data_IF_930763655307
#
_entry.id   IF_930763655307
#
_cell.length_a   1.000
_cell.length_b   1.000
_cell.length_c   1.000
_cell.angle_alpha   90.00
_cell.angle_beta   90.00
_cell.angle_gamma   90.00
#
_symmetry.space_group_name_H-M   'P 1'
#
loop_
_entity.id
_entity.type
_entity.pdbx_description
1 polymer ?
#
# COMPACT_ATOMS: atom_id res chain seq x y z
N UNK A 1 -2.06 9.65 -5.25
CA UNK A 1 -0.59 10.42 -6.30
C UNK A 1 -0.81 10.79 -7.99
N UNK A 2 0.23 11.74 -8.66
CA UNK A 2 -0.49 11.74 -9.76
C UNK A 2 1.01 11.95 -10.31
N UNK A 3 1.62 11.19 -11.58
CA UNK A 3 2.70 11.48 -12.34
C UNK A 3 2.30 11.50 -13.81
N UNK A 4 3.67 12.13 -14.56
CA UNK A 4 3.01 12.56 -16.03
C UNK A 4 3.79 11.32 -16.51
N UNK A 5 3.81 10.16 -17.58
CA UNK A 5 4.24 9.44 -18.10
C UNK A 5 5.44 9.91 -19.07
N UNK A 6 6.41 9.07 -19.57
CA UNK A 6 6.94 9.55 -20.62
C UNK A 6 6.60 9.78 -22.11
N UNK A 7 4.98 9.23 -22.49
CA UNK A 7 4.63 9.47 -23.50
C UNK A 7 3.79 10.49 -23.74
N UNK A 8 3.32 11.28 -22.02
CA UNK A 8 2.66 12.59 -22.04
C UNK A 8 2.03 12.32 -21.27
N UNK A 9 0.81 11.24 -21.06
CA UNK A 9 0.13 10.81 -20.44
C UNK A 9 -0.06 11.40 -18.59
N UNK A 10 -1.21 11.23 -18.23
CA UNK A 10 -1.57 11.72 -16.93
C UNK A 10 -1.60 10.17 -15.95
N UNK A 11 -0.74 9.52 -15.21
CA UNK A 11 -0.81 8.55 -14.53
C UNK A 11 -1.53 9.28 -13.00
N UNK A 12 -2.67 8.86 -12.85
CA UNK A 12 -3.89 9.32 -11.07
C UNK A 12 -4.01 8.26 -10.23
N UNK A 13 -3.42 7.92 -9.53
CA UNK A 13 -3.95 7.07 -8.28
C UNK A 13 -4.45 7.61 -7.14
N UNK A 14 -5.18 6.25 -6.29
CA UNK A 14 -5.38 6.84 -4.98
C UNK A 14 -5.64 5.23 -4.42
N UNK A 15 -5.70 4.98 -3.10
CA UNK A 15 -5.94 4.15 -2.09
C UNK A 15 -7.51 3.82 -1.49
N UNK A 16 -7.53 3.00 -1.41
CA UNK A 16 -9.12 2.65 -0.61
C UNK A 16 -9.97 1.12 -0.71
N UNK A 17 -9.18 0.66 -1.94
CA UNK A 17 -9.82 -1.09 -1.96
C UNK A 17 -9.58 -1.76 -0.74
N UNK A 18 -10.85 -2.32 -1.00
CA UNK A 18 -11.55 -3.39 -0.01
C UNK A 18 -10.11 -4.19 0.18
N UNK A 19 -10.18 -5.27 1.50
CA UNK A 19 -9.74 -6.26 1.90
C UNK A 19 -10.25 -7.20 1.80
N UNK A 20 -9.95 -8.37 0.85
CA UNK A 20 -10.49 -9.41 0.64
C UNK A 20 -9.99 -10.40 1.31
N UNK A 21 -11.53 -11.06 1.97
CA UNK A 21 -10.70 -12.10 3.06
C UNK A 21 -9.81 -13.34 2.40
N UNK A 22 -8.91 -14.15 3.28
CA UNK A 22 -7.69 -14.71 2.78
C UNK A 22 -6.76 -14.19 2.01
N UNK A 23 -6.94 -12.67 2.26
CA UNK A 23 -6.14 -12.26 1.16
C UNK A 23 -5.74 -12.82 -0.55
N UNK A 24 -7.12 -12.84 -0.33
CA UNK A 24 -7.44 -13.49 -1.91
C UNK A 24 -7.54 -12.31 -2.80
N UNK A 25 -6.50 -12.63 -4.54
CA UNK A 25 -6.21 -12.20 -5.38
C UNK A 25 -7.04 -12.41 -6.70
N UNK A 26 -7.29 -11.80 -6.64
CA UNK A 26 -8.14 -12.06 -8.29
C UNK A 26 -7.97 -10.69 -9.15
N UNK A 27 -8.18 -11.12 -10.31
CA UNK A 27 -8.36 -9.96 -11.51
C UNK A 27 -9.59 -9.00 -11.32
N UNK A 28 -10.83 -9.94 -10.93
CA UNK A 28 -12.16 -8.84 -10.92
C UNK A 28 -11.77 -8.04 -9.60
N UNK A 29 -11.28 -7.99 -8.52
CA UNK A 29 -10.54 -7.41 -7.41
C UNK A 29 -9.38 -5.78 -8.02
N UNK A 30 -9.25 -6.02 -8.75
CA UNK A 30 -8.44 -5.00 -9.61
C UNK A 30 -9.56 -3.94 -10.43
N UNK A 31 -10.63 -4.29 -10.49
CA UNK A 31 -11.49 -4.16 -11.48
C UNK A 31 -12.95 -2.63 -10.34
N UNK A 32 -12.66 -2.18 -9.19
CA UNK A 32 -13.31 -2.34 -8.36
C UNK A 32 -13.59 -0.46 -9.20
N UNK A 33 -15.14 -0.61 -9.24
CA UNK A 33 -15.51 0.53 -10.20
C UNK A 33 -15.87 1.89 -8.99
N UNK A 34 -16.31 1.52 -8.05
CA UNK A 34 -16.68 2.84 -7.08
C UNK A 34 -15.24 3.69 -6.49
N UNK A 35 -14.06 2.60 -6.23
CA UNK A 35 -12.63 3.13 -6.28
C UNK A 35 -12.31 3.89 -7.32
N UNK A 36 -12.30 3.39 -8.44
CA UNK A 36 -12.45 4.07 -10.24
C UNK A 36 -12.91 5.35 -10.24
N UNK A 37 -14.03 5.27 -9.74
CA UNK A 37 -15.22 6.77 -9.55
C UNK A 37 -14.25 7.91 -8.69
N UNK A 38 -13.83 7.31 -7.62
CA UNK A 38 -13.52 8.24 -6.52
C UNK A 38 -12.24 8.90 -6.49
N UNK A 39 -11.25 8.01 -7.38
CA UNK A 39 -10.06 8.25 -8.14
C UNK A 39 -10.72 9.31 -9.18
N UNK A 40 -11.34 9.46 -9.84
CA UNK A 40 -11.78 9.56 -10.81
C UNK A 40 -12.25 11.33 -10.49
N UNK A 41 -13.21 11.37 -9.50
CA UNK A 41 -13.80 13.09 -8.76
C UNK A 41 -12.47 13.02 -7.93
N UNK A 42 -11.59 12.85 -7.79
CA UNK A 42 -10.61 13.93 -6.77
C UNK A 42 -9.44 13.98 -8.03
N UNK A 43 -9.33 13.44 -8.67
CA UNK A 43 -8.61 14.19 -9.84
C UNK A 43 -9.46 15.50 -10.88
N UNK A 44 -10.58 15.46 -11.29
CA UNK A 44 -11.37 16.35 -11.92
C UNK A 44 -11.69 17.41 -10.37
N UNK A 45 -11.58 17.07 -8.98
CA UNK A 45 -11.80 18.13 -8.24
C UNK A 45 -10.05 18.97 -8.08
N UNK A 46 -8.88 18.10 -8.42
CA UNK A 46 -7.72 18.86 -8.45
C UNK A 46 -7.41 19.57 -9.81
N UNK A 47 -8.03 19.09 -10.84
CA UNK A 47 -7.79 19.47 -11.88
C UNK A 47 -9.01 19.77 -13.32
N UNK A 48 -9.89 20.49 -12.61
CA UNK A 48 -11.38 21.01 -13.35
C UNK A 48 -11.02 21.09 -14.62
N UNK A 49 -10.06 21.30 -15.33
CA UNK A 49 -9.57 21.47 -17.16
C UNK A 49 -9.86 20.00 -17.62
N UNK A 50 -9.91 18.63 -16.83
CA UNK A 50 -9.71 17.54 -16.89
C UNK A 50 -10.94 17.07 -17.06
N UNK A 51 -12.14 18.08 -17.11
CA UNK A 51 -13.83 17.44 -17.11
C UNK A 51 -13.97 16.59 -18.54
N UNK A 52 -14.68 15.96 -18.57
CA UNK A 52 -14.95 14.92 -19.93
C UNK A 52 -13.89 14.73 -20.31
N UNK A 53 -12.53 14.53 -20.42
CA UNK A 53 -11.50 13.80 -20.67
C UNK A 53 -11.48 12.27 -20.99
N UNK A 54 -11.27 11.97 -21.81
CA UNK A 54 -11.29 10.93 -22.26
C UNK A 54 -10.31 9.92 -20.94
N UNK A 55 -10.58 9.19 -20.30
CA UNK A 55 -10.09 7.60 -18.96
C UNK A 55 -9.48 6.89 -20.47
N UNK A 56 -8.16 6.35 -20.63
CA UNK A 56 -7.72 5.19 -21.30
C UNK A 56 -7.84 3.92 -20.89
N UNK A 57 -7.29 3.68 -19.46
CA UNK A 57 -7.04 2.64 -18.79
C UNK A 57 -7.39 3.09 -17.20
N UNK A 58 -7.65 2.16 -16.60
CA UNK A 58 -7.55 1.16 -15.75
C UNK A 58 -7.21 0.27 -14.84
N UNK A 59 -6.43 0.69 -13.62
CA UNK A 59 -5.82 -0.54 -12.93
C UNK A 59 -6.30 -0.75 -11.58
N UNK A 60 -5.67 -1.74 -11.03
CA UNK A 60 -5.78 -1.94 -9.63
C UNK A 60 -4.53 -2.90 -9.18
N UNK A 61 -4.32 -3.19 -7.77
CA UNK A 61 -3.72 -4.35 -7.76
C UNK A 61 -3.99 -4.53 -5.97
N UNK A 62 -3.44 -5.89 -5.53
CA UNK A 62 -3.20 -5.42 -4.01
C UNK A 62 -1.80 -5.30 -3.95
N UNK A 63 -1.26 -4.89 -2.26
CA UNK A 63 -0.54 -4.54 -1.89
C UNK A 63 -0.15 -5.08 -0.65
N UNK A 64 1.22 -5.71 -0.44
CA UNK A 64 1.73 -6.44 0.68
C UNK A 64 2.12 -5.27 1.53
N UNK A 65 1.27 -5.82 3.09
CA UNK A 65 1.13 -5.29 4.04
C UNK A 65 1.85 -5.98 5.23
N UNK A 66 3.02 -5.79 5.56
CA UNK A 66 3.14 -6.87 6.30
C UNK A 66 2.25 -6.45 7.99
N UNK A 67 2.55 -6.95 8.95
CA UNK A 67 1.55 -6.67 10.01
C UNK A 67 2.20 -5.28 11.04
N UNK A 68 3.24 -4.74 10.87
CA UNK A 68 3.73 -3.39 11.40
C UNK A 68 4.36 -2.84 10.69
N UNK A 69 3.92 -3.00 9.13
CA UNK A 69 4.21 -2.16 7.93
C UNK A 69 5.82 -2.10 7.98
N UNK A 70 6.54 -2.76 8.33
CA UNK A 70 7.81 -2.65 8.07
C UNK A 70 8.41 -3.81 6.65
N UNK A 71 8.78 -2.92 5.55
CA UNK A 71 9.70 -3.81 4.89
C UNK A 71 11.05 -4.77 5.31
N UNK A 72 10.87 -5.93 4.73
CA UNK A 72 12.20 -6.84 5.17
C UNK A 72 12.50 -7.45 4.18
N UNK A 73 14.01 -7.54 4.16
CA UNK A 73 14.94 -8.69 3.45
C UNK A 73 15.81 -9.43 4.50
N UNK A 74 15.90 -10.73 3.38
CA UNK A 74 16.41 -11.73 4.60
C UNK A 74 16.76 -12.75 3.95
N UNK A 75 17.97 -13.94 4.73
CA UNK A 75 18.12 -14.82 4.29
C UNK A 75 18.22 -16.08 5.28
N UNK A 76 17.55 -17.16 5.18
CA UNK A 76 17.57 -18.28 5.97
C UNK A 76 18.73 -19.64 4.77
N UNK A 77 19.90 -19.25 6.16
CA UNK A 77 20.91 -20.43 5.71
C UNK A 77 20.72 -21.47 6.12
N UNK A 78 19.95 -21.97 6.69
CA UNK A 78 19.28 -23.68 7.40
C UNK A 78 18.69 -23.96 5.95
N UNK A 79 17.65 -23.38 5.24
CA UNK A 79 17.02 -23.89 4.28
C UNK A 79 17.46 -23.13 2.93
N UNK A 80 18.27 -22.43 2.73
CA UNK A 80 18.59 -21.56 1.62
C UNK A 80 17.40 -20.93 0.71
N UNK A 81 16.59 -20.33 1.73
CA UNK A 81 15.33 -19.55 1.19
C UNK A 81 16.11 -18.02 1.75
N UNK A 82 15.02 -17.40 0.43
CA UNK A 82 15.48 -15.60 0.60
C UNK A 82 14.47 -15.26 0.66
N UNK A 83 14.14 -14.10 1.35
CA UNK A 83 12.77 -13.60 1.40
C UNK A 83 13.49 -12.09 0.77
N UNK A 84 11.89 -11.17 0.20
CA UNK A 84 12.63 -9.58 0.46
C UNK A 84 11.16 -9.15 -0.10
N UNK A 85 10.06 -8.13 0.37
CA UNK A 85 9.03 -8.12 0.48
C UNK A 85 8.48 -6.65 1.61
N UNK A 86 6.99 -6.76 1.65
CA UNK A 86 6.08 -5.94 2.37
C UNK A 86 6.19 -4.46 2.55
N UNK A 87 6.75 -3.94 0.70
CA UNK A 87 6.96 -2.75 0.79
C UNK A 87 5.90 -1.72 1.06
N UNK A 88 4.32 -2.02 1.24
CA UNK A 88 3.84 -0.97 1.85
C UNK A 88 3.15 -0.27 0.82
N UNK A 89 3.97 -0.13 -0.38
CA UNK A 89 3.64 1.25 -1.40
C UNK A 89 4.66 1.64 -2.09
N UNK A 90 5.68 1.42 -1.55
CA UNK A 90 6.76 1.92 -2.28
C UNK A 90 7.82 1.15 -2.89
N UNK A 91 7.21 -0.07 -3.49
CA UNK A 91 7.61 -0.90 -3.91
C UNK A 91 9.10 -0.69 -5.02
N UNK A 92 8.53 0.29 -6.09
CA UNK A 92 9.92 0.23 -7.28
C UNK A 92 10.81 0.88 -7.00
N UNK A 93 11.03 1.66 -5.68
CA UNK A 93 12.73 1.90 -4.93
C UNK A 93 12.88 1.22 -4.17
N UNK A 94 12.29 0.38 -3.20
CA UNK A 94 12.87 -0.23 -2.36
C UNK A 94 13.02 -1.63 -2.86
N UNK A 95 12.32 -2.19 -4.26
CA UNK A 95 13.05 -3.28 -4.21
C UNK A 95 14.39 -3.28 -4.93
N UNK A 96 14.57 -2.61 -5.65
CA UNK A 96 16.24 -2.07 -5.90
C UNK A 96 17.11 -2.27 -4.86
N UNK A 97 16.95 -1.23 -3.97
CA UNK A 97 17.64 -1.28 -2.16
C UNK A 97 18.00 -3.03 -1.90
N UNK A 98 16.31 -3.70 -2.02
CA UNK A 98 15.92 -5.08 -1.46
C UNK A 98 17.18 -5.84 -2.24
N UNK A 99 16.88 -6.00 -3.75
CA UNK A 99 18.19 -6.93 -4.50
C UNK A 99 19.67 -6.45 -4.67
N UNK A 100 19.77 -5.33 -3.82
CA UNK A 100 21.10 -5.32 -3.76
C UNK A 100 21.61 -5.85 -2.35
N UNK A 101 20.83 -5.65 -1.70
CA UNK A 101 21.11 -6.33 -0.33
C UNK A 101 20.86 -7.83 -0.20
N UNK A 102 20.38 -8.58 -0.94
CA UNK A 102 20.01 -9.92 -0.78
C UNK A 102 20.85 -10.81 -2.13
N UNK A 103 21.21 -9.66 -2.78
CA UNK A 103 22.93 -10.20 -3.94
C UNK A 103 23.89 -10.25 -2.47
N UNK A 104 23.96 -9.10 -1.66
CA UNK A 104 25.31 -9.66 -1.09
C UNK A 104 25.10 -10.54 0.48
N UNK A 105 23.32 -10.74 0.43
CA UNK A 105 22.79 -11.52 1.72
C UNK A 105 23.60 -12.84 0.89
N UNK A 106 23.11 -12.93 -0.28
CA UNK A 106 23.34 -14.61 -0.92
C UNK A 106 24.80 -14.93 -1.37
N UNK A 107 25.47 -13.70 -1.36
CA UNK A 107 26.96 -13.69 -1.64
C UNK A 107 28.10 -13.74 -0.70
N UNK A 108 27.59 -13.43 0.40
CA UNK A 108 28.21 -13.69 1.52
C UNK A 108 29.34 -12.37 2.04
N UNK A 109 29.04 -11.10 1.09
CA UNK A 109 29.81 -9.98 0.69
C UNK A 109 29.83 -8.73 1.67
N UNK A 110 30.31 -8.19 2.75
CA UNK A 110 30.18 -7.06 3.12
C UNK A 110 29.58 -6.01 2.54
N UNK A 111 28.92 -5.32 2.80
CA UNK A 111 28.51 -3.45 2.42
C UNK A 111 27.90 -3.37 3.55
N UNK A 112 27.51 -1.81 3.12
CA UNK A 112 26.28 -0.93 4.00
C UNK A 112 24.80 -1.55 4.16
N UNK A 113 24.25 -2.15 2.62
CA UNK A 113 22.59 -2.64 2.38
C UNK A 113 22.79 -3.55 3.56
N UNK A 114 23.45 -4.47 3.61
CA UNK A 114 23.48 -5.63 4.68
C UNK A 114 23.40 -5.05 6.21
N UNK A 115 23.50 -3.82 6.57
CA UNK A 115 24.02 -3.78 7.87
C UNK A 115 22.87 -3.01 8.72
N UNK A 116 21.52 -2.60 7.35
CA UNK A 116 20.64 -1.60 7.37
C UNK A 116 19.48 -2.78 8.19
N UNK A 117 18.71 -2.06 9.19
CA UNK A 117 18.08 -2.63 10.17
C UNK A 117 17.06 -3.91 9.36
N UNK A 118 16.34 -3.36 8.54
CA UNK A 118 15.24 -4.11 7.84
C UNK A 118 16.43 -5.62 7.31
N UNK A 119 17.35 -6.03 7.51
CA UNK A 119 17.59 -7.30 7.21
C UNK A 119 17.78 -7.97 8.49
N UNK A 120 16.79 -9.19 8.20
CA UNK A 120 16.65 -10.20 9.06
C UNK A 120 15.14 -9.94 9.82
N UNK A 121 14.35 -8.93 9.60
CA UNK A 121 13.46 -7.96 10.12
C UNK A 121 12.09 -9.22 10.30
N UNK A 122 11.67 -9.49 10.93
CA UNK A 122 10.75 -10.83 10.94
C UNK A 122 9.17 -9.93 11.76
N UNK A 123 8.46 -9.57 10.64
CA UNK A 123 6.89 -8.84 11.14
C UNK A 123 6.00 -10.13 11.70
N UNK A 124 5.42 -10.02 12.40
CA UNK A 124 4.67 -11.05 13.41
C UNK A 124 3.37 -11.39 12.02
N UNK A 125 2.55 -12.75 12.32
CA UNK A 125 1.70 -12.70 11.60
C UNK A 125 0.79 -11.98 11.56
N UNK A 126 -0.20 -11.81 10.90
CA UNK A 126 -1.34 -11.16 10.97
C UNK A 126 -2.36 -11.99 11.54
N UNK A 127 -3.23 -11.41 12.24
CA UNK A 127 -4.45 -11.82 12.74
C UNK A 127 -5.35 -12.94 12.13
N UNK A 128 -5.38 -14.32 12.40
CA UNK A 128 -5.97 -15.35 11.80
C UNK A 128 -7.73 -14.87 11.39
N UNK A 129 -8.11 -15.68 10.09
CA UNK A 129 -9.47 -14.94 9.91
C UNK A 129 -10.62 -15.64 10.65
N UNK A 130 -11.93 -15.40 10.91
CA UNK A 130 -12.20 -13.95 10.14
C UNK A 130 -11.86 -12.16 10.71
N UNK A 131 -11.05 -12.30 12.23
CA UNK A 131 -10.85 -11.32 12.91
C UNK A 131 -9.97 -10.19 11.80
N UNK A 132 -8.71 -10.76 10.87
CA UNK A 132 -8.26 -9.82 9.94
C UNK A 132 -9.44 -9.09 9.29
N UNK A 133 -10.36 -9.89 8.18
CA UNK A 133 -10.96 -9.74 7.64
C UNK A 133 -12.02 -8.34 7.81
N UNK A 134 -12.87 -9.01 9.51
CA UNK A 134 -13.67 -7.69 9.90
C UNK A 134 -12.66 -6.09 9.93
N UNK A 135 -11.46 -6.46 11.33
CA UNK A 135 -10.83 -5.95 11.81
C UNK A 135 -10.28 -4.40 10.56
N UNK A 136 -9.58 -5.24 9.58
CA UNK A 136 -9.07 -4.26 8.32
C UNK A 136 -10.29 -3.39 7.43
N UNK A 137 -11.37 -3.82 7.35
CA UNK A 137 -12.51 -3.35 6.41
C UNK A 137 -13.52 -2.41 7.58
N UNK A 138 -13.14 -2.25 8.38
CA UNK A 138 -14.04 -1.71 9.44
C UNK A 138 -12.55 -0.63 9.64
N UNK A 139 -11.55 -0.80 9.49
CA UNK A 139 -10.55 0.77 10.10
C UNK A 139 -10.91 1.28 8.80
N UNK A 140 -10.82 0.74 7.12
CA UNK A 140 -11.03 1.33 5.99
C UNK A 140 -12.43 1.90 6.28
N UNK A 141 -13.59 1.36 6.39
CA UNK A 141 -14.97 2.17 6.34
C UNK A 141 -15.16 3.37 7.29
N UNK A 142 -14.22 3.65 8.62
CA UNK A 142 -14.03 4.31 9.69
C UNK A 142 -13.01 4.95 9.01
N UNK A 143 -12.33 5.11 8.37
CA UNK A 143 -10.90 6.22 7.25
C UNK A 143 -12.14 6.77 6.64
N UNK A 144 -12.75 6.19 6.14
CA UNK A 144 -13.92 6.74 4.66
C UNK A 144 -15.12 7.55 5.25
N UNK A 145 -15.82 7.11 7.01
CA UNK A 145 -16.57 8.31 6.94
C UNK A 145 -16.06 9.16 7.43
N UNK A 146 -14.52 9.03 8.06
CA UNK A 146 -13.68 10.42 9.05
C UNK A 146 -13.53 11.45 7.60
N UNK A 147 -12.92 10.76 6.95
CA UNK A 147 -12.84 11.78 5.27
C UNK A 147 -14.18 12.38 5.23
N UNK A 148 -14.91 11.67 4.51
CA UNK A 148 -16.15 12.58 4.53
C UNK A 148 -16.86 13.78 5.58
N UNK A 149 -16.72 13.14 6.82
CA UNK A 149 -16.92 13.89 8.34
C UNK A 149 -16.11 15.20 7.87
N UNK A 150 -14.96 15.28 7.63
CA UNK A 150 -13.74 16.45 7.36
C UNK A 150 -14.56 17.24 6.31
N UNK A 151 -14.53 16.56 5.09
CA UNK A 151 -15.27 16.92 4.06
C UNK A 151 -16.55 18.12 4.23
N UNK A 152 -17.53 17.49 5.47
CA UNK A 152 -18.58 18.40 5.61
C UNK A 152 -18.16 19.48 6.68
N UNK A 153 -17.16 19.01 7.47
CA UNK A 153 -17.38 19.86 8.53
C UNK A 153 -15.89 21.37 9.02
N UNK A 154 -14.59 20.50 7.93
CA UNK A 154 -13.68 21.49 7.89
C UNK A 154 -13.28 21.65 9.03
N UNK A 155 -13.01 20.54 9.99
CA UNK A 155 -12.55 20.22 11.57
C UNK A 155 -12.06 18.80 11.01
N UNK A 156 -11.22 18.63 11.75
CA UNK A 156 -10.35 17.56 12.61
C UNK A 156 -11.49 16.71 13.14
N UNK A 157 -11.70 15.31 13.16
CA UNK A 157 -13.17 14.94 13.85
C UNK A 157 -11.89 14.15 15.26
N UNK A 158 -12.62 13.70 16.57
CA UNK A 158 -12.15 12.96 17.53
C UNK A 158 -11.76 11.64 16.86
N UNK A 159 -12.90 11.29 15.63
CA UNK A 159 -12.19 9.76 14.74
C UNK A 159 -10.85 9.59 14.14
N UNK A 160 -10.20 10.87 13.63
CA UNK A 160 -9.02 10.94 13.33
C UNK A 160 -7.92 10.88 13.49
N UNK A 161 -8.06 11.38 15.20
CA UNK A 161 -7.19 11.00 16.46
C UNK A 161 -7.35 9.29 17.20
N UNK A 162 -8.31 8.63 16.96
CA UNK A 162 -8.96 7.36 17.17
C UNK A 162 -7.25 6.54 16.27
N UNK A 163 -8.11 6.69 14.82
CA UNK A 163 -7.32 6.31 13.64
C UNK A 163 -5.57 6.27 13.79
N UNK A 164 -5.16 8.00 14.34
CA UNK A 164 -3.75 7.86 14.55
C UNK A 164 -3.16 7.11 15.61
N UNK A 165 -3.59 6.85 16.60
CA UNK A 165 -3.58 6.19 17.65
C UNK A 165 -3.43 4.62 17.34
N UNK A 166 -4.00 4.10 16.72
CA UNK A 166 -4.52 3.13 15.91
C UNK A 166 -3.09 2.20 15.09
N UNK A 167 -2.94 3.12 14.64
CA UNK A 167 -1.74 3.62 13.28
C UNK A 167 -0.17 3.80 13.87
N UNK A 168 -0.30 3.97 14.77
CA UNK A 168 0.95 4.35 15.54
C UNK A 168 1.51 5.53 15.19
N UNK A 169 1.04 6.36 15.18
CA UNK A 169 1.71 8.31 15.41
C UNK A 169 2.07 8.36 16.95
#
# INVERSE_FOLDING_TARGET
>A
YGQRTEDGRLAFGGRGAPYHFGSAVRPDFDRDQHIHGAVHRSLVELFPSLEGVRITHRWGGPIGVPRDWFPSVGIDRATGLAWAGGYVGDGVATTNLAGRTLRDLILDRASEERDLPWVGHRSRPWEPEPLRYLGINAGLQLGASADRAEERQGRETWRSRLIDRLTGG
#
